data_IF_739405746898
#
_entry.id   IF_739405746898
#
_cell.length_a   1.000
_cell.length_b   1.000
_cell.length_c   1.000
_cell.angle_alpha   90.00
_cell.angle_beta   90.00
_cell.angle_gamma   90.00
#
_symmetry.space_group_name_H-M   'P 1'
#
loop_
_entity.id
_entity.type
_entity.pdbx_description
1 polymer ?
#
# COMPACT_ATOMS: atom_id res chain seq x y z
N UNK A 1 -8.30 -15.74 15.99
CA UNK A 1 -8.68 -14.76 15.24
C UNK A 1 -7.99 -14.22 14.30
N UNK A 2 -8.18 -14.67 13.12
CA UNK A 2 -7.12 -14.36 11.81
C UNK A 2 -7.25 -13.20 11.34
N UNK A 3 -6.45 -12.24 11.73
CA UNK A 3 -6.36 -10.95 11.46
C UNK A 3 -6.86 -10.62 10.03
N UNK A 4 -7.87 -10.00 9.19
CA UNK A 4 -7.81 -10.02 7.42
C UNK A 4 -6.77 -9.04 7.04
N UNK A 5 -5.48 -9.53 6.03
CA UNK A 5 -4.58 -8.98 5.68
C UNK A 5 -5.34 -7.51 5.06
N UNK A 6 -4.89 -6.26 5.88
CA UNK A 6 -5.84 -5.03 5.05
C UNK A 6 -5.07 -4.75 4.60
N UNK A 7 -3.86 -5.24 3.43
CA UNK A 7 -2.99 -5.12 2.15
C UNK A 7 -2.68 -6.10 1.51
N UNK A 8 -2.98 -6.07 0.67
CA UNK A 8 -1.91 -7.17 -0.27
C UNK A 8 -0.56 -6.53 -0.96
N UNK A 9 0.34 -7.68 -1.28
CA UNK A 9 1.68 -7.38 -2.24
C UNK A 9 0.89 -6.48 -3.28
N UNK A 10 1.54 -5.45 -4.11
CA UNK A 10 1.01 -4.50 -5.28
C UNK A 10 0.13 -3.80 -4.97
N UNK A 11 -0.59 -3.36 -3.89
CA UNK A 11 -0.90 -2.51 -3.59
C UNK A 11 0.03 -1.01 -3.34
N UNK A 12 -0.65 -0.20 -4.23
CA UNK A 12 -0.39 1.35 -3.84
C UNK A 12 -0.55 1.55 -2.88
N UNK A 13 -0.48 2.32 -1.78
CA UNK A 13 -0.42 3.12 -0.85
C UNK A 13 0.23 4.18 -0.40
N UNK A 14 -0.63 5.26 0.38
CA UNK A 14 -0.11 6.51 0.89
C UNK A 14 0.19 6.30 2.71
N UNK A 15 1.13 6.72 2.69
CA UNK A 15 1.81 6.55 4.37
C UNK A 15 1.26 8.15 5.12
N UNK A 16 0.92 7.91 6.04
CA UNK A 16 -0.63 9.07 6.86
C UNK A 16 0.17 9.36 7.81
N UNK A 17 1.71 8.83 8.48
CA UNK A 17 2.43 9.60 9.52
C UNK A 17 3.44 9.01 9.58
N UNK A 18 4.48 9.81 9.94
CA UNK A 18 5.87 9.33 10.01
C UNK A 18 6.76 10.14 9.06
N UNK A 19 7.98 9.93 9.17
CA UNK A 19 9.28 10.04 8.68
C UNK A 19 8.91 10.08 7.32
N UNK A 20 8.24 9.11 6.47
CA UNK A 20 7.66 8.76 4.94
C UNK A 20 6.11 9.55 5.15
N UNK A 21 5.60 10.43 5.99
CA UNK A 21 4.33 10.57 5.80
C UNK A 21 4.44 11.54 4.03
N UNK A 22 2.90 11.13 3.95
CA UNK A 22 2.95 11.90 1.93
C UNK A 22 3.46 11.59 1.24
N UNK A 23 4.30 10.36 1.59
CA UNK A 23 4.95 9.38 0.46
C UNK A 23 3.98 8.85 0.03
N UNK A 24 4.25 7.53 -1.10
CA UNK A 24 3.50 6.75 -1.72
C UNK A 24 4.61 5.79 -2.25
N UNK A 25 4.20 4.50 -2.19
CA UNK A 25 4.60 3.07 -2.53
C UNK A 25 3.70 1.88 -2.59
N UNK A 26 4.68 1.25 -3.02
CA UNK A 26 4.04 -0.34 -3.04
C UNK A 26 4.18 -0.99 -2.55
N UNK A 27 3.26 -1.92 -2.04
CA UNK A 27 2.84 -2.98 -0.89
C UNK A 27 3.88 -4.41 -1.31
N UNK A 28 5.35 -4.93 -0.97
CA UNK A 28 5.94 -5.99 -1.44
C UNK A 28 5.72 -7.21 -0.14
N UNK A 29 5.47 -6.78 1.01
CA UNK A 29 5.22 -7.93 1.83
C UNK A 29 4.32 -7.52 3.20
N UNK A 30 4.27 -8.44 4.00
CA UNK A 30 3.43 -8.43 5.63
C UNK A 30 3.67 -8.96 6.37
N UNK A 31 3.90 -8.39 7.46
CA UNK A 31 4.57 -9.30 9.00
C UNK A 31 3.32 -9.34 9.42
N UNK A 32 2.73 -10.03 9.95
CA UNK A 32 1.65 -10.77 10.67
C UNK A 32 1.97 -10.17 12.36
N UNK A 33 3.04 -10.19 12.93
CA UNK A 33 3.78 -10.45 14.37
C UNK A 33 4.12 -8.98 14.84
N UNK A 34 4.39 -8.17 13.67
CA UNK A 34 4.55 -6.72 13.85
C UNK A 34 3.36 -5.99 13.43
N UNK A 35 2.23 -6.46 12.74
CA UNK A 35 1.42 -5.48 11.60
C UNK A 35 2.29 -4.36 10.68
N UNK A 36 3.53 -4.77 10.78
CA UNK A 36 4.37 -3.64 9.44
C UNK A 36 4.36 -4.56 8.02
N UNK A 37 3.81 -3.30 7.09
CA UNK A 37 3.86 -3.33 5.60
C UNK A 37 5.42 -3.37 5.46
N UNK A 38 6.15 -3.62 4.58
CA UNK A 38 7.22 -3.57 3.84
C UNK A 38 6.32 -2.88 2.13
N UNK A 39 7.06 -2.02 2.57
CA UNK A 39 7.08 -0.59 0.92
C UNK A 39 7.50 -0.01 0.68
N UNK A 40 7.97 -0.40 -0.57
CA UNK A 40 8.98 0.08 -1.66
C UNK A 40 8.11 1.37 -2.11
N UNK A 41 8.91 2.78 -1.75
CA UNK A 41 8.74 4.45 -1.64
C UNK A 41 9.70 4.23 -2.82
N UNK A 42 9.40 4.53 -4.41
CA UNK A 42 10.28 5.13 -5.30
C UNK A 42 11.11 3.80 -6.21
N UNK A 43 12.36 3.74 -6.60
CA UNK A 43 12.46 2.70 -7.39
C UNK A 43 13.91 2.31 -6.66
N UNK A 44 14.36 2.39 -5.25
CA UNK A 44 15.22 2.31 -4.15
C UNK A 44 15.45 1.71 -2.90
N UNK A 45 13.92 2.48 -2.06
CA UNK A 45 13.74 1.95 -0.88
C UNK A 45 12.93 1.02 -0.42
N UNK A 46 13.68 0.33 0.30
CA UNK A 46 12.27 -0.83 1.01
C UNK A 46 12.29 0.15 2.92
N UNK A 47 10.66 0.06 3.22
CA UNK A 47 10.73 0.52 4.10
C UNK A 47 9.52 -0.22 5.16
N UNK A 48 9.70 -0.10 6.23
CA UNK A 48 8.70 -1.45 7.09
C UNK A 48 7.81 -0.21 7.90
N UNK A 49 6.58 0.02 7.74
CA UNK A 49 5.73 0.74 7.94
C UNK A 49 4.70 0.48 8.69
N UNK A 50 3.94 0.74 9.87
CA UNK A 50 2.68 -0.24 10.83
C UNK A 50 1.59 -0.19 9.89
N UNK A 51 0.57 -0.99 9.52
CA UNK A 51 -0.40 -0.96 8.32
C UNK A 51 -1.53 -0.20 8.89
N UNK A 52 -1.27 0.54 9.87
CA UNK A 52 -2.50 1.28 10.51
C UNK A 52 -1.82 2.39 10.04
N UNK A 53 -0.67 2.76 9.49
CA UNK A 53 -0.19 4.29 8.98
C UNK A 53 -0.10 4.63 7.47
N UNK A 54 -1.25 3.17 7.10
CA UNK A 54 -1.23 2.79 5.46
C UNK A 54 -2.43 3.22 5.24
N UNK A 55 -2.65 3.87 3.91
CA UNK A 55 -4.03 4.12 3.16
C UNK A 55 -4.11 3.61 1.80
N UNK A 56 -4.80 2.73 1.85
CA UNK A 56 -4.65 2.02 0.14
C UNK A 56 -5.04 3.27 -0.56
N UNK A 57 -4.32 3.43 -1.87
CA UNK A 57 -4.69 4.27 -3.08
C UNK A 57 -5.48 3.38 -3.85
N UNK A 58 -6.64 3.68 -3.82
CA UNK A 58 -7.83 2.88 -5.10
C UNK A 58 -7.24 3.43 -6.43
N UNK A 59 -6.51 2.85 -7.03
CA UNK A 59 -6.32 2.59 -8.85
C UNK A 59 -7.82 3.03 -9.37
N UNK A 60 -8.05 3.92 -9.18
CA UNK A 60 -9.36 4.87 -10.76
C UNK A 60 -9.08 4.00 -11.86
N UNK A 61 -9.05 2.89 -11.77
CA UNK A 61 -8.80 2.75 -13.46
C UNK A 61 -10.31 3.03 -14.26
N UNK A 62 -9.63 4.34 -14.65
CA UNK A 62 -10.83 4.50 -15.97
C UNK A 62 -10.65 3.68 -16.98
N UNK A 63 -11.88 2.69 -16.71
CA UNK A 63 -12.68 1.41 -17.47
C UNK A 63 -13.45 2.34 -18.54
N UNK A 64 -13.54 3.73 -18.91
CA UNK A 64 -14.22 4.37 -20.02
C UNK A 64 -13.34 4.15 -21.41
N UNK A 65 -13.12 2.73 -21.68
CA UNK A 65 -12.25 2.60 -23.01
C UNK A 65 -13.26 1.29 -23.54
N UNK A 66 -14.40 0.92 -23.11
CA UNK A 66 -15.09 -0.61 -23.87
C UNK A 66 -16.17 -0.24 -23.58
N UNK A 67 -16.37 0.45 -24.02
CA UNK A 67 -18.22 0.90 -24.03
C UNK A 67 -17.85 2.62 -25.35
N UNK A 68 -17.56 2.27 -26.64
CA UNK A 68 -18.26 3.02 -27.41
C UNK A 68 -17.89 1.55 -29.27
N UNK A 69 -18.62 0.49 -29.22
CA UNK A 69 -19.86 0.89 -29.85
C UNK A 69 -19.03 1.28 -31.21
#
# INVERSE_FOLDING_TARGET
MQGVRKFAIGDTVRITKGMYKDREGVVRGYDTNTYKCIVFIGYHQEVRILSQWLEKKRQIYNREKRQLQ
#
